data_IF_212197380724
#
_entry.id   IF_212197380724
#
_cell.length_a   1.000
_cell.length_b   1.000
_cell.length_c   1.000
_cell.angle_alpha   90.00
_cell.angle_beta   90.00
_cell.angle_gamma   90.00
#
_symmetry.space_group_name_H-M   'P 1'
#
loop_
_entity.id
_entity.type
_entity.pdbx_description
1 polymer ?
#
# COMPACT_ATOMS: atom_id res chain seq x y z
N UNK A 1 -5.30 -0.51 -43.99
CA UNK A 1 -5.56 1.03 -44.44
C UNK A 1 -4.17 1.15 -44.90
N UNK A 2 -2.85 1.22 -44.85
CA UNK A 2 -1.52 2.02 -45.19
C UNK A 2 -1.66 0.84 -46.04
N UNK A 3 -1.19 -0.52 -45.84
CA UNK A 3 -1.07 -0.87 -47.17
C UNK A 3 -1.61 -1.01 -48.40
N UNK A 4 -3.09 -0.95 -47.90
CA UNK A 4 -3.69 -0.75 -49.26
C UNK A 4 -3.59 0.97 -49.84
N UNK A 5 -3.41 1.78 -49.26
CA UNK A 5 -3.34 3.07 -50.14
C UNK A 5 -2.40 3.12 -50.74
N UNK A 6 -1.60 2.44 -50.44
CA UNK A 6 0.52 2.04 -51.19
C UNK A 6 0.09 1.77 -52.18
N UNK A 7 -0.69 0.45 -52.39
CA UNK A 7 -1.03 -0.47 -53.80
C UNK A 7 -1.83 0.39 -54.47
N UNK A 8 -3.06 1.16 -53.99
CA UNK A 8 -3.68 2.28 -54.43
C UNK A 8 -3.23 3.48 -55.36
N UNK A 9 -2.18 4.33 -54.56
CA UNK A 9 -1.74 5.21 -55.55
C UNK A 9 -0.64 4.58 -56.22
N UNK A 10 -0.55 3.94 -55.84
CA UNK A 10 1.05 3.61 -56.69
C UNK A 10 0.95 2.47 -58.04
N UNK A 11 0.92 1.15 -57.67
CA UNK A 11 0.33 0.34 -59.17
C UNK A 11 -1.33 0.99 -60.03
N UNK A 12 -2.38 0.78 -58.91
CA UNK A 12 -3.63 0.64 -59.31
C UNK A 12 -3.94 2.09 -60.04
N UNK A 13 -3.55 3.29 -59.32
CA UNK A 13 -3.88 4.59 -60.33
C UNK A 13 -2.98 4.95 -61.26
N UNK A 14 -1.46 4.01 -61.15
CA UNK A 14 -0.74 4.13 -62.13
C UNK A 14 -1.58 2.96 -64.05
N UNK A 15 -2.00 1.97 -63.50
CA UNK A 15 -2.55 1.44 -64.18
C UNK A 15 -3.83 1.86 -65.15
N UNK A 16 -4.43 2.61 -64.15
CA UNK A 16 -6.10 3.01 -64.78
C UNK A 16 -5.75 3.97 -65.27
N UNK A 17 -4.25 5.23 -65.08
CA UNK A 17 -4.12 6.29 -65.86
C UNK A 17 -3.80 5.89 -67.25
N UNK A 18 -2.95 4.63 -67.30
CA UNK A 18 -2.21 4.50 -68.41
C UNK A 18 -3.69 4.30 -69.13
N UNK A 19 -4.06 2.99 -68.85
CA UNK A 19 -5.02 2.68 -69.63
C UNK A 19 -5.89 3.78 -70.14
N UNK A 20 -6.26 4.69 -70.13
CA UNK A 20 -7.20 5.91 -70.33
C UNK A 20 -6.07 6.96 -71.08
N UNK A 21 -4.75 6.55 -71.47
CA UNK A 21 -3.66 7.64 -71.68
C UNK A 21 -3.80 9.18 -71.24
N UNK A 22 -3.86 9.40 -69.97
CA UNK A 22 -4.31 10.62 -68.96
C UNK A 22 -3.65 10.39 -67.70
N UNK A 23 -1.90 10.20 -68.27
CA UNK A 23 -1.19 9.85 -67.02
C UNK A 23 -0.92 11.03 -66.43
N UNK A 24 -0.94 12.40 -67.51
CA UNK A 24 -0.85 13.93 -66.43
C UNK A 24 -1.62 13.98 -65.65
N UNK A 25 -3.16 13.36 -65.56
CA UNK A 25 -4.24 13.94 -64.60
C UNK A 25 -3.94 13.19 -63.39
N UNK A 26 -2.32 12.23 -63.22
CA UNK A 26 -2.09 11.72 -61.99
C UNK A 26 -1.85 13.16 -61.01
N UNK A 27 -1.40 13.91 -61.35
CA UNK A 27 -0.86 15.63 -59.88
C UNK A 27 -2.28 16.02 -60.11
N UNK A 28 -3.21 15.58 -60.30
CA UNK A 28 -4.70 16.05 -59.62
C UNK A 28 -5.08 14.71 -58.73
N UNK A 29 -5.10 13.65 -59.48
CA UNK A 29 -5.30 12.39 -58.86
C UNK A 29 -5.16 12.10 -57.55
N UNK A 30 -3.59 11.95 -57.39
CA UNK A 30 -3.02 11.54 -56.41
C UNK A 30 -3.28 12.73 -55.13
N UNK A 31 -3.33 14.28 -55.40
CA UNK A 31 -4.14 14.81 -54.35
C UNK A 31 -5.57 14.25 -53.73
N UNK A 32 -6.19 14.86 -54.74
CA UNK A 32 -7.41 13.83 -54.49
C UNK A 32 -8.06 12.79 -53.87
N UNK A 33 -6.86 11.75 -53.97
CA UNK A 33 -7.32 9.97 -53.25
C UNK A 33 -6.11 10.63 -52.13
N UNK A 34 -5.62 11.28 -51.84
CA UNK A 34 -4.82 11.52 -50.19
C UNK A 34 -5.92 12.12 -49.61
N UNK A 35 -6.44 13.23 -49.87
CA UNK A 35 -7.64 13.60 -49.29
C UNK A 35 -8.33 12.52 -48.93
N UNK A 36 -9.37 11.90 -49.92
CA UNK A 36 -10.09 10.98 -49.25
C UNK A 36 -10.15 10.16 -48.34
N UNK A 37 -8.49 9.64 -48.71
CA UNK A 37 -7.62 8.65 -47.59
C UNK A 37 -7.43 8.98 -46.41
N UNK A 38 -7.50 10.16 -46.31
CA UNK A 38 -6.95 11.36 -44.97
C UNK A 38 -8.40 11.01 -44.55
N UNK A 39 -9.48 11.42 -44.93
CA UNK A 39 -10.96 11.34 -43.98
C UNK A 39 -11.25 10.32 -43.91
N UNK A 40 -11.33 9.16 -44.19
CA UNK A 40 -11.68 8.01 -44.57
C UNK A 40 -10.81 7.13 -43.06
N UNK A 41 -9.49 7.25 -43.29
CA UNK A 41 -8.59 7.08 -41.62
C UNK A 41 -9.10 7.72 -40.43
N UNK A 42 -9.34 8.86 -40.92
CA UNK A 42 -9.88 10.23 -39.45
C UNK A 42 -11.01 9.53 -39.30
N UNK A 43 -11.89 9.35 -40.19
CA UNK A 43 -13.18 8.85 -39.34
C UNK A 43 -13.52 7.55 -39.04
N UNK A 44 -12.61 6.32 -39.71
CA UNK A 44 -12.36 5.66 -38.83
C UNK A 44 -11.68 5.41 -37.85
N UNK A 45 -10.96 6.07 -37.69
CA UNK A 45 -10.49 6.41 -36.52
C UNK A 45 -11.02 7.07 -35.08
N UNK A 46 -12.22 8.16 -35.18
CA UNK A 46 -13.04 8.25 -34.77
C UNK A 46 -14.16 6.93 -33.98
N UNK A 47 -14.21 6.32 -35.08
CA UNK A 47 -15.26 5.27 -34.78
C UNK A 47 -14.32 4.08 -34.23
N UNK A 48 -13.04 3.67 -34.15
CA UNK A 48 -12.18 2.93 -33.82
C UNK A 48 -12.07 3.05 -32.06
N UNK A 49 -12.03 4.69 -31.52
CA UNK A 49 -11.23 5.12 -30.41
C UNK A 49 -12.31 4.62 -29.39
N UNK A 50 -13.39 4.53 -29.29
CA UNK A 50 -14.32 4.43 -28.80
C UNK A 50 -14.91 5.53 -27.77
N UNK A 51 -16.55 6.32 -27.61
CA UNK A 51 -16.69 6.83 -26.83
C UNK A 51 -16.75 6.26 -25.46
N UNK A 52 -16.08 5.42 -24.88
CA UNK A 52 -16.91 4.82 -23.61
C UNK A 52 -15.95 5.47 -22.51
N UNK A 53 -16.39 6.34 -21.94
CA UNK A 53 -15.70 6.51 -20.48
C UNK A 53 -15.07 5.67 -19.28
N UNK A 54 -13.82 5.58 -18.83
CA UNK A 54 -13.29 4.74 -18.06
C UNK A 54 -13.22 4.97 -17.09
N UNK A 55 -13.76 4.39 -15.81
CA UNK A 55 -14.05 5.02 -14.51
C UNK A 55 -13.06 3.65 -13.98
N UNK A 56 -12.17 4.28 -13.29
CA UNK A 56 -10.94 3.31 -12.74
C UNK A 56 -11.25 3.28 -10.91
N UNK A 57 -11.44 2.74 -9.99
CA UNK A 57 -11.65 2.28 -8.93
C UNK A 57 -10.48 1.30 -7.90
N UNK A 58 -10.17 2.83 -7.42
CA UNK A 58 -8.81 1.63 -6.51
C UNK A 58 -9.42 1.40 -5.03
N UNK A 59 -9.98 0.77 -4.62
CA UNK A 59 -10.41 0.62 -2.48
C UNK A 59 -9.47 -0.02 -1.73
N UNK A 60 -9.09 1.32 -0.69
CA UNK A 60 -8.59 -0.09 0.78
C UNK A 60 -10.25 -0.02 1.53
N UNK A 61 -10.33 -1.19 1.99
CA UNK A 61 -11.98 -1.52 2.24
C UNK A 61 -11.69 -2.16 4.21
N UNK A 62 -11.32 -1.26 5.33
CA UNK A 62 -11.48 -1.92 6.58
C UNK A 62 -12.56 -2.01 7.34
N UNK A 63 -12.80 -3.05 7.45
CA UNK A 63 -14.34 -3.78 7.87
C UNK A 63 -14.37 -3.42 9.53
N UNK A 64 -15.15 -3.33 10.35
CA UNK A 64 -15.44 -3.52 11.53
C UNK A 64 -17.22 -3.81 11.28
N UNK A 65 -17.50 -4.71 11.91
CA UNK A 65 -18.71 -5.62 12.39
C UNK A 65 -19.15 -6.03 10.80
N UNK A 66 -20.39 -5.43 10.65
CA UNK A 66 -21.27 -5.16 9.28
C UNK A 66 -21.29 -4.17 8.43
N UNK A 67 -20.23 -3.29 8.59
CA UNK A 67 -19.85 -2.30 8.17
C UNK A 67 -18.52 -2.14 8.01
N UNK A 68 -17.69 -1.16 6.87
CA UNK A 68 -16.27 -1.06 6.54
C UNK A 68 -16.42 0.53 6.15
N UNK A 69 -15.00 1.03 6.61
CA UNK A 69 -14.46 2.46 6.40
C UNK A 69 -13.74 1.82 4.54
N UNK A 70 -14.58 2.28 3.68
CA UNK A 70 -14.04 2.74 2.65
C UNK A 70 -13.94 3.87 2.24
N UNK A 71 -12.11 3.66 1.67
CA UNK A 71 -11.30 4.88 1.28
C UNK A 71 -11.12 4.31 -0.53
N UNK A 72 -12.26 5.09 -1.64
CA UNK A 72 -11.55 4.93 -2.92
C UNK A 72 -10.94 6.18 -3.63
N UNK A 73 -10.02 5.74 -4.20
CA UNK A 73 -9.50 6.47 -5.15
C UNK A 73 -9.58 6.40 -6.90
N UNK A 74 -10.97 7.52 -7.12
CA UNK A 74 -11.39 7.42 -8.26
C UNK A 74 -10.64 7.71 -9.30
N UNK A 75 -10.11 7.06 -10.53
CA UNK A 75 -9.79 8.00 -12.05
C UNK A 75 -10.39 8.01 -13.00
N UNK A 76 -11.65 9.14 -13.46
CA UNK A 76 -11.98 9.58 -14.76
C UNK A 76 -11.41 9.23 -15.78
N UNK A 77 -11.19 8.66 -16.92
CA UNK A 77 -10.41 8.55 -18.10
C UNK A 77 -11.66 9.34 -18.95
N UNK A 78 -11.24 9.96 -19.82
CA UNK A 78 -12.35 10.11 -20.77
C UNK A 78 -12.17 10.68 -22.51
N UNK A 79 -12.47 10.06 -23.62
CA UNK A 79 -12.01 10.02 -24.82
C UNK A 79 -12.39 11.75 -25.63
N UNK A 80 -13.35 12.87 -24.84
CA UNK A 80 -13.26 13.77 -24.85
C UNK A 80 -13.29 14.69 -23.81
N UNK A 81 -12.94 15.95 -24.81
CA UNK A 81 -13.11 17.25 -23.50
C UNK A 81 -14.45 17.18 -22.87
N UNK A 82 -14.59 17.55 -21.33
CA UNK A 82 -16.25 17.35 -20.79
C UNK A 82 -15.64 17.27 -19.42
N UNK A 83 -17.34 17.53 -18.78
CA UNK A 83 -17.68 17.90 -17.30
C UNK A 83 -18.24 16.73 -16.87
N UNK A 84 -18.19 16.16 -16.02
CA UNK A 84 -18.79 14.91 -15.36
C UNK A 84 -19.37 15.17 -13.63
N UNK A 85 -20.63 15.00 -13.97
CA UNK A 85 -20.99 14.62 -12.11
C UNK A 85 -21.10 13.29 -12.00
N UNK A 86 -20.68 12.73 -10.71
CA UNK A 86 -19.95 11.69 -10.13
C UNK A 86 -21.37 11.63 -8.86
N UNK A 87 -22.23 11.18 -8.92
CA UNK A 87 -22.69 10.27 -7.41
C UNK A 87 -22.16 9.72 -6.91
N UNK A 88 -21.79 9.54 -5.53
CA UNK A 88 -21.22 8.62 -4.95
C UNK A 88 -22.47 8.04 -4.03
N UNK A 89 -22.53 6.57 -4.01
CA UNK A 89 -23.79 6.16 -2.84
C UNK A 89 -23.41 6.32 -1.56
N UNK A 90 -24.24 7.16 -0.66
CA UNK A 90 -24.33 7.02 0.98
C UNK A 90 -23.77 8.73 0.64
N UNK A 91 -23.45 8.87 2.47
CA UNK A 91 -22.42 10.09 2.99
C UNK A 91 -21.30 9.98 2.54
N UNK A 92 -20.90 9.86 1.62
CA UNK A 92 -19.76 9.86 1.39
C UNK A 92 -18.60 11.46 1.69
N UNK A 93 -17.69 10.98 2.08
CA UNK A 93 -16.60 12.46 1.53
C UNK A 93 -15.82 12.49 0.09
N UNK A 94 -15.91 13.24 -0.53
CA UNK A 94 -15.42 13.63 -1.36
C UNK A 94 -14.18 14.98 -1.53
N UNK A 95 -13.28 14.21 -1.94
CA UNK A 95 -12.07 15.33 -2.29
C UNK A 95 -10.93 15.29 -3.57
N UNK A 96 -10.52 16.10 -3.92
CA UNK A 96 -9.45 16.48 -5.16
C UNK A 96 -8.18 15.22 -4.51
N UNK A 97 -7.64 14.57 -5.33
CA UNK A 97 -6.29 13.95 -5.52
C UNK A 97 -5.34 14.72 -5.62
N UNK A 98 -4.26 15.64 -5.33
CA UNK A 98 -3.44 16.64 -5.35
C UNK A 98 -2.44 15.61 -5.73
N UNK A 99 -1.69 15.93 -6.64
CA UNK A 99 -0.41 15.49 -7.48
C UNK A 99 0.02 16.72 -6.88
N UNK A 100 1.13 16.94 -5.98
CA UNK A 100 1.80 18.00 -6.03
C UNK A 100 3.12 17.50 -7.44
N UNK A 101 3.05 18.27 -7.66
CA UNK A 101 4.75 18.01 -9.01
C UNK A 101 5.70 18.47 -8.44
N UNK A 102 5.93 20.01 -7.32
CA UNK A 102 6.94 20.20 -6.30
C UNK A 102 7.65 19.09 -5.64
N UNK A 103 6.62 18.00 -5.24
CA UNK A 103 7.83 16.93 -4.49
C UNK A 103 8.90 16.05 -4.93
N UNK A 104 8.67 16.36 -6.65
CA UNK A 104 9.38 15.55 -7.35
C UNK A 104 10.33 17.10 -8.73
N UNK A 105 9.92 17.91 -7.84
CA UNK A 105 11.28 19.07 -8.63
C UNK A 105 10.69 19.64 -9.59
N UNK A 106 9.32 19.46 -10.01
CA UNK A 106 8.68 19.69 -11.28
C UNK A 106 7.89 20.87 -11.63
N UNK A 107 7.74 22.13 -11.09
CA UNK A 107 6.66 23.15 -11.73
C UNK A 107 5.92 22.64 -12.90
N UNK A 108 5.12 22.23 -12.84
CA UNK A 108 3.57 22.22 -13.88
C UNK A 108 2.59 23.23 -12.48
N UNK A 109 2.68 24.78 -13.69
CA UNK A 109 1.38 25.35 -12.62
C UNK A 109 0.37 25.13 -13.31
N UNK A 110 -0.48 23.82 -12.88
CA UNK A 110 -1.54 23.21 -12.64
C UNK A 110 -1.91 22.42 -11.33
N UNK A 111 -2.96 23.58 -10.54
CA UNK A 111 -3.27 23.03 -9.26
C UNK A 111 -5.21 22.95 -10.26
N UNK A 112 -5.76 22.42 -9.60
CA UNK A 112 -6.20 20.97 -9.39
C UNK A 112 -7.15 20.85 -10.35
N UNK A 113 -7.55 19.29 -10.46
CA UNK A 113 -8.92 18.75 -11.23
C UNK A 113 -9.88 19.33 -10.76
N UNK A 114 -10.35 20.44 -11.97
CA UNK A 114 -10.86 21.68 -11.51
C UNK A 114 -13.18 20.85 -11.20
N UNK A 115 -13.50 20.97 -10.44
CA UNK A 115 -14.54 20.31 -10.14
C UNK A 115 -15.63 21.20 -8.77
N UNK A 116 -15.95 20.39 -8.18
CA UNK A 116 -16.90 20.65 -6.86
C UNK A 116 -17.38 19.86 -6.12
N UNK A 117 -16.45 19.30 -4.79
CA UNK A 117 -16.05 18.25 -4.19
C UNK A 117 -17.27 18.44 -2.76
N UNK A 118 -18.50 17.41 -2.88
CA UNK A 118 -19.51 18.01 -1.75
C UNK A 118 -19.13 16.66 -0.31
N UNK A 119 -19.35 17.26 0.91
CA UNK A 119 -18.98 16.43 1.60
C UNK A 119 -20.39 16.12 2.61
N UNK A 120 -20.80 15.06 2.64
CA UNK A 120 -21.97 14.22 3.21
C UNK A 120 -22.82 14.59 1.49
N UNK A 121 -23.52 13.61 1.14
CA UNK A 121 -24.71 13.75 0.30
C UNK A 121 -24.55 14.13 -1.39
N UNK A 122 -23.53 14.23 -1.50
CA UNK A 122 -22.81 14.83 -3.46
C UNK A 122 -21.83 14.27 -3.35
N UNK A 123 -21.93 13.76 -4.20
CA UNK A 123 -20.44 13.32 -5.04
C UNK A 123 -19.69 14.45 -5.56
N UNK A 124 -18.54 14.18 -6.94
CA UNK A 124 -18.28 15.41 -7.40
C UNK A 124 -19.04 15.78 -8.35
N UNK A 125 -19.20 17.55 -8.64
CA UNK A 125 -19.74 18.15 -9.77
C UNK A 125 -19.29 18.86 -10.74
N UNK A 126 -19.15 18.53 -11.96
CA UNK A 126 -18.72 19.47 -13.05
C UNK A 126 -17.08 19.63 -12.90
N UNK A 127 -16.42 17.77 -12.81
CA UNK A 127 -15.06 17.76 -12.78
C UNK A 127 -14.59 17.66 -14.44
N UNK A 128 -14.43 18.94 -14.67
CA UNK A 128 -13.73 18.91 -16.26
C UNK A 128 -12.79 17.88 -16.15
N UNK A 129 -12.93 17.28 -17.25
CA UNK A 129 -11.50 16.29 -17.67
C UNK A 129 -11.53 16.61 -19.60
N UNK A 130 -10.10 17.01 -19.66
CA UNK A 130 -9.55 16.90 -20.77
C UNK A 130 -9.17 15.33 -21.66
N UNK A 131 -9.92 15.52 -23.14
CA UNK A 131 -9.63 14.54 -23.98
C UNK A 131 -8.71 13.74 -23.77
N UNK A 132 -8.43 12.58 -23.67
CA UNK A 132 -7.62 11.75 -23.63
C UNK A 132 -6.24 11.85 -22.18
N UNK A 133 -7.33 12.24 -21.56
CA UNK A 133 -6.32 12.22 -19.71
C UNK A 133 -7.48 11.87 -19.00
N UNK A 134 -7.22 12.02 -17.60
CA UNK A 134 -7.88 11.27 -16.67
C UNK A 134 -7.62 12.70 -15.73
N UNK A 135 -8.69 12.12 -14.70
CA UNK A 135 -8.76 13.15 -13.81
C UNK A 135 -9.12 12.74 -12.69
N UNK A 136 -9.04 13.09 -11.27
CA UNK A 136 -8.67 12.05 -10.33
C UNK A 136 -9.46 12.00 -8.84
N UNK A 137 -9.83 12.05 -8.24
CA UNK A 137 -10.07 12.31 -6.59
C UNK A 137 -10.84 11.19 -5.58
N UNK A 138 -10.73 11.37 -4.36
CA UNK A 138 -10.78 10.71 -3.29
C UNK A 138 -12.31 10.62 -2.99
N UNK A 139 -13.06 9.14 -2.80
CA UNK A 139 -13.94 9.11 -1.48
C UNK A 139 -14.04 8.15 -0.89
N UNK A 140 -14.41 8.56 1.00
CA UNK A 140 -14.33 8.39 1.71
C UNK A 140 -15.71 8.04 2.28
N UNK A 141 -16.10 6.76 2.83
CA UNK A 141 -17.61 6.14 2.98
C UNK A 141 -17.63 5.23 4.41
N UNK A 142 -18.81 5.37 5.31
CA UNK A 142 -19.11 4.14 5.36
C UNK A 142 -20.04 3.23 5.15
N UNK A 143 -19.27 2.10 4.51
CA UNK A 143 -20.24 1.01 3.34
C UNK A 143 -20.61 0.27 4.03
N UNK A 144 -22.19 -0.70 4.14
CA UNK A 144 -22.26 -1.94 4.55
C UNK A 144 -21.42 -2.85 4.14
N UNK A 145 -20.49 -3.95 4.42
CA UNK A 145 -19.61 -4.99 3.89
C UNK A 145 -20.07 -6.23 4.83
N UNK A 146 -19.80 -7.27 3.86
CA UNK A 146 -19.63 -8.54 4.38
C UNK A 146 -18.95 -9.08 5.15
N UNK A 147 -19.19 -10.12 6.23
CA UNK A 147 -18.03 -10.40 7.29
C UNK A 147 -17.23 -11.43 6.80
N UNK A 148 -15.91 -10.89 6.52
CA UNK A 148 -14.34 -11.90 6.67
C UNK A 148 -14.16 -12.26 7.83
N UNK A 149 -14.03 -13.06 8.12
CA UNK A 149 -14.10 -14.31 9.64
C UNK A 149 -12.49 -14.50 10.03
N UNK A 150 -11.70 -13.99 10.97
CA UNK A 150 -10.51 -14.23 11.21
C UNK A 150 -10.30 -14.79 12.38
N UNK A 151 -10.24 -16.26 13.00
CA UNK A 151 -9.97 -16.08 14.44
C UNK A 151 -8.43 -17.27 14.46
N UNK A 152 -7.70 -16.10 15.35
CA UNK A 152 -6.38 -16.83 15.44
C UNK A 152 -5.95 -16.80 16.67
N UNK A 153 -5.44 -17.84 16.77
CA UNK A 153 -4.57 -17.80 18.53
C UNK A 153 -3.30 -17.20 18.34
N UNK A 154 -2.50 -17.26 19.16
CA UNK A 154 -1.19 -16.80 19.52
C UNK A 154 -0.64 -18.01 20.64
N UNK A 155 0.05 -19.07 20.38
CA UNK A 155 0.26 -19.66 21.05
C UNK A 155 2.04 -19.66 21.06
N UNK A 156 3.06 -19.64 21.81
CA UNK A 156 4.28 -19.67 22.22
C UNK A 156 5.06 -18.43 21.09
N UNK A 157 5.18 -18.76 19.68
CA UNK A 157 5.65 -17.38 18.48
C UNK A 157 4.86 -18.24 17.15
N UNK A 158 3.72 -19.13 17.51
CA UNK A 158 2.71 -19.34 16.47
C UNK A 158 1.29 -18.94 16.40
N UNK A 159 0.93 -18.28 15.07
CA UNK A 159 -0.35 -18.26 14.87
C UNK A 159 -1.13 -19.39 14.31
N UNK A 160 -2.21 -19.66 14.95
CA UNK A 160 -3.27 -20.69 14.41
C UNK A 160 -4.39 -20.78 14.38
N UNK A 161 -5.08 -21.03 13.05
CA UNK A 161 -6.36 -20.76 13.30
C UNK A 161 -7.04 -20.98 12.03
N UNK A 162 -8.22 -20.30 11.59
CA UNK A 162 -9.00 -20.17 10.30
C UNK A 162 -9.35 -18.70 10.35
N UNK A 163 -8.96 -18.68 9.10
CA UNK A 163 -9.81 -17.63 7.87
C UNK A 163 -11.10 -17.97 7.26
N UNK A 164 -11.76 -17.55 7.23
CA UNK A 164 -13.36 -17.61 6.51
C UNK A 164 -13.65 -16.17 5.84
N UNK A 165 -14.15 -16.79 4.20
CA UNK A 165 -14.83 -15.61 3.48
C UNK A 165 -16.34 -15.63 3.61
N UNK A 166 -16.99 -14.81 4.64
CA UNK A 166 -18.46 -14.88 4.88
C UNK A 166 -19.02 -13.93 3.94
N UNK A 167 -18.65 -13.11 3.01
CA UNK A 167 -19.05 -12.48 1.95
C UNK A 167 -19.53 -13.91 0.66
N UNK A 168 -20.17 -12.73 -0.39
CA UNK A 168 -20.81 -13.24 -1.93
C UNK A 168 -19.75 -13.32 -2.76
N UNK A 169 -18.76 -12.72 -2.46
CA UNK A 169 -17.43 -12.42 -3.63
C UNK A 169 -16.35 -13.05 -3.25
N UNK A 170 -15.19 -13.82 -3.88
CA UNK A 170 -14.48 -14.65 -3.69
C UNK A 170 -12.98 -13.38 -3.28
N UNK A 171 -12.52 -13.77 -2.07
CA UNK A 171 -11.41 -13.26 -2.03
C UNK A 171 -10.10 -13.37 -2.50
N UNK A 172 -9.87 -13.00 -3.16
CA UNK A 172 -8.48 -13.42 -3.90
C UNK A 172 -7.48 -13.15 -2.76
N UNK A 173 -5.77 -14.44 -3.25
CA UNK A 173 -4.88 -13.98 -2.91
C UNK A 173 -4.39 -13.51 -1.14
N UNK A 174 -5.54 -14.18 -0.62
CA UNK A 174 -5.34 -13.29 0.76
C UNK A 174 -4.33 -14.08 1.66
N UNK A 175 -3.94 -13.12 2.67
CA UNK A 175 -2.66 -13.19 3.47
C UNK A 175 -2.89 -12.88 4.52
N UNK A 176 -2.39 -13.67 5.68
CA UNK A 176 -2.01 -13.54 7.13
C UNK A 176 -0.96 -12.62 7.15
N UNK A 177 -1.07 -11.62 7.89
CA UNK A 177 0.35 -10.83 7.46
C UNK A 177 0.80 -10.02 9.19
N UNK A 178 2.42 -9.98 9.40
CA UNK A 178 2.24 -9.98 10.79
C UNK A 178 3.58 -9.75 10.81
N UNK A 179 4.02 -8.28 11.71
CA UNK A 179 5.32 -8.21 11.84
C UNK A 179 6.67 -8.01 10.48
N UNK A 180 6.09 -7.60 9.15
CA UNK A 180 6.66 -7.89 7.64
C UNK A 180 6.42 -9.46 7.39
N UNK A 181 6.41 -10.36 7.91
CA UNK A 181 5.99 -11.51 7.35
C UNK A 181 4.49 -12.02 7.26
N UNK A 182 4.17 -12.91 5.79
CA UNK A 182 3.14 -13.47 5.28
C UNK A 182 2.93 -14.48 5.45
N UNK A 183 1.68 -15.06 5.55
CA UNK A 183 1.50 -16.67 5.15
C UNK A 183 0.11 -16.49 4.34
N UNK A 184 0.27 -17.37 3.20
CA UNK A 184 -0.20 -16.91 1.96
C UNK A 184 -1.45 -18.00 2.52
N UNK A 185 -2.50 -17.57 2.39
CA UNK A 185 -4.04 -18.67 2.29
C UNK A 185 -4.93 -18.44 1.16
N UNK A 186 -4.66 -17.77 0.09
CA UNK A 186 -4.68 -18.06 -1.19
C UNK A 186 -6.21 -17.51 -1.22
N UNK A 187 -6.92 -17.84 -2.64
CA UNK A 187 -8.08 -17.79 -2.78
C UNK A 187 -9.36 -17.99 -1.85
N UNK A 188 -10.11 -17.60 -1.13
CA UNK A 188 -11.48 -17.93 -0.31
C UNK A 188 -12.16 -17.72 -1.04
N UNK A 189 -13.04 -18.57 -1.83
CA UNK A 189 -14.65 -18.68 -2.19
C UNK A 189 -15.78 -18.60 -1.31
N UNK A 190 -16.45 -17.52 -1.54
CA UNK A 190 -18.16 -17.40 -0.63
C UNK A 190 -17.96 -18.90 0.12
N UNK A 191 -18.36 -18.40 1.39
CA UNK A 191 -18.53 -19.66 2.37
C UNK A 191 -17.27 -20.14 2.77
N UNK A 192 -16.26 -20.36 2.08
CA UNK A 192 -15.13 -21.09 1.96
C UNK A 192 -13.90 -20.53 3.49
N UNK A 193 -13.72 -21.81 3.84
CA UNK A 193 -12.69 -21.82 5.63
C UNK A 193 -11.26 -22.32 5.15
N UNK A 194 -10.09 -21.89 5.39
CA UNK A 194 -8.93 -22.48 5.38
C UNK A 194 -8.32 -22.34 6.75
N UNK A 195 -7.70 -23.16 7.16
CA UNK A 195 -6.87 -22.95 8.26
C UNK A 195 -5.31 -22.55 7.94
N UNK A 196 -4.97 -21.51 9.30
CA UNK A 196 -3.43 -20.94 9.25
C UNK A 196 -2.95 -21.58 10.31
N UNK A 197 -1.43 -21.92 9.61
CA UNK A 197 -0.42 -22.13 11.01
C UNK A 197 0.73 -20.98 10.01
N UNK A 198 1.04 -20.00 11.22
CA UNK A 198 2.12 -19.25 10.63
C UNK A 198 2.93 -19.27 11.69
N UNK A 199 4.35 -19.88 11.72
CA UNK A 199 5.19 -19.06 12.34
C UNK A 199 6.08 -17.52 12.23
N UNK A 200 5.55 -17.46 13.16
CA UNK A 200 6.93 -16.24 13.82
C UNK A 200 7.96 -16.28 13.58
N UNK A 201 9.10 -15.58 12.82
CA UNK A 201 10.52 -15.78 12.84
C UNK A 201 11.04 -14.66 13.06
N UNK A 202 11.73 -14.71 14.13
CA UNK A 202 12.92 -13.09 14.87
C UNK A 202 13.70 -13.30 14.24
N UNK A 203 14.02 -13.72 13.03
CA UNK A 203 15.27 -13.62 11.93
C UNK A 203 15.30 -12.38 11.62
N UNK A 204 15.99 -11.55 11.73
CA UNK A 204 16.51 -10.34 11.18
C UNK A 204 16.84 -11.15 8.96
N UNK A 205 15.73 -10.85 8.21
CA UNK A 205 16.24 -10.52 6.88
C UNK A 205 17.05 -9.73 6.09
N UNK A 206 18.78 -9.78 6.17
CA UNK A 206 19.28 -8.43 5.76
C UNK A 206 18.59 -8.07 4.31
N UNK A 207 18.45 -6.25 4.81
CA UNK A 207 18.08 -5.52 3.43
C UNK A 207 16.56 -5.77 3.16
N UNK A 208 15.86 -6.77 4.14
CA UNK A 208 14.57 -6.59 4.13
C UNK A 208 13.71 -6.58 2.49
N UNK A 209 12.30 -7.51 2.74
CA UNK A 209 12.07 -7.87 1.56
C UNK A 209 10.70 -7.10 1.78
N UNK A 210 10.20 -6.02 0.68
CA UNK A 210 8.85 -5.30 0.72
C UNK A 210 7.49 -6.30 0.99
N UNK A 211 6.32 -6.06 1.65
CA UNK A 211 5.63 -7.09 2.04
C UNK A 211 4.98 -7.76 0.59
N UNK A 212 4.58 -6.80 -0.10
CA UNK A 212 4.16 -7.39 -1.44
C UNK A 212 5.29 -8.58 -2.21
N UNK A 213 6.31 -8.60 -2.17
CA UNK A 213 7.53 -9.62 -2.61
C UNK A 213 7.19 -10.68 -1.59
N UNK A 214 6.65 -10.41 -0.03
CA UNK A 214 6.66 -11.88 1.03
C UNK A 214 5.55 -12.56 0.50
N UNK A 215 4.44 -11.43 -0.13
CA UNK A 215 3.47 -11.80 -0.18
C UNK A 215 3.41 -12.93 -1.43
N UNK A 216 3.53 -12.22 -2.53
CA UNK A 216 3.89 -12.39 -4.01
C UNK A 216 4.83 -13.29 -4.27
N UNK A 217 6.01 -13.84 -3.27
CA UNK A 217 7.16 -14.71 -3.61
C UNK A 217 7.33 -15.95 -4.50
N UNK A 218 6.42 -16.65 -4.44
CA UNK A 218 5.53 -18.06 -5.44
C UNK A 218 5.79 -17.43 -6.59
N UNK A 219 5.07 -16.09 -6.80
CA UNK A 219 4.30 -16.38 -8.37
C UNK A 219 6.15 -14.34 -8.87
N UNK A 220 6.60 -13.94 -8.48
CA UNK A 220 7.64 -12.91 -8.67
C UNK A 220 8.19 -12.89 -7.88
N UNK A 221 9.84 -12.20 -8.40
CA UNK A 221 10.81 -12.19 -8.11
C UNK A 221 11.41 -10.74 -8.26
N UNK A 222 11.71 -9.77 -7.38
CA UNK A 222 12.25 -8.19 -7.50
C UNK A 222 13.59 -8.05 -8.50
N UNK A 223 14.04 -9.15 -9.22
CA UNK A 223 14.97 -8.95 -9.99
C UNK A 223 14.39 -8.70 -11.63
N UNK A 224 12.88 -9.31 -11.55
CA UNK A 224 12.33 -8.92 -12.50
C UNK A 224 11.34 -8.15 -12.66
N UNK A 225 10.62 -7.21 -13.92
CA UNK A 225 9.07 -6.71 -13.79
C UNK A 225 7.80 -7.33 -13.26
N UNK A 226 7.23 -6.73 -12.73
CA UNK A 226 6.24 -7.51 -12.13
C UNK A 226 5.14 -7.85 -13.04
N UNK A 227 4.56 -9.14 -13.14
CA UNK A 227 3.45 -9.31 -14.11
C UNK A 227 2.43 -8.33 -13.84
N UNK A 228 1.78 -7.97 -14.95
CA UNK A 228 0.79 -7.10 -15.06
C UNK A 228 -0.40 -7.43 -14.38
N UNK A 229 -0.58 -8.63 -13.74
CA UNK A 229 -1.81 -8.44 -12.78
C UNK A 229 -1.35 -8.02 -11.26
N UNK A 230 0.07 -8.44 -10.99
CA UNK A 230 0.43 -7.93 -9.74
C UNK A 230 0.69 -6.33 -9.48
N UNK A 231 0.91 -5.71 -10.42
CA UNK A 231 1.50 -4.28 -10.79
C UNK A 231 0.53 -3.07 -9.51
N UNK A 232 -0.48 -2.96 -10.00
CA UNK A 232 -1.59 -2.41 -8.60
C UNK A 232 -1.35 -2.63 -7.36
N UNK A 233 -1.50 -4.30 -7.13
CA UNK A 233 -1.27 -4.93 -6.09
C UNK A 233 -0.41 -4.41 -5.06
N UNK A 234 1.31 -4.55 -6.10
CA UNK A 234 2.43 -4.24 -5.02
C UNK A 234 2.74 -3.33 -4.92
N UNK A 235 2.12 -2.19 -5.84
CA UNK A 235 1.95 -0.41 -5.70
C UNK A 235 1.37 -0.45 -4.55
N UNK A 236 0.76 -0.46 -4.31
CA UNK A 236 -0.90 -0.81 -3.43
C UNK A 236 -0.05 -1.07 -2.09
N UNK A 237 0.11 -2.18 -2.04
CA UNK A 237 0.69 -3.00 -0.67
C UNK A 237 2.05 -2.11 -0.30
N UNK A 238 2.84 -1.82 -0.84
CA UNK A 238 4.16 -0.83 -0.68
C UNK A 238 3.81 -0.13 -0.34
N UNK A 239 3.05 1.09 -1.03
CA UNK A 239 2.25 2.42 -0.51
C UNK A 239 1.89 2.68 1.20
N UNK A 240 1.19 1.19 1.09
CA UNK A 240 0.90 1.40 2.53
C UNK A 240 1.76 0.59 3.73
N UNK A 241 2.34 -0.14 2.94
CA UNK A 241 2.92 -0.74 3.82
C UNK A 241 4.82 -0.36 4.01
N UNK A 242 5.32 0.03 2.84
CA UNK A 242 6.41 0.13 2.64
C UNK A 242 7.23 0.93 3.37
N UNK A 243 6.45 2.38 2.95
CA UNK A 243 7.12 3.12 3.38
C UNK A 243 6.35 4.50 3.79
N UNK A 244 5.30 4.13 5.08
CA UNK A 244 4.40 4.66 5.28
C UNK A 244 4.65 5.46 6.68
N UNK A 245 4.45 6.80 7.03
CA UNK A 245 4.98 7.58 7.88
C UNK A 245 3.95 6.98 9.25
N UNK A 246 3.07 6.12 8.82
CA UNK A 246 2.35 5.72 10.15
C UNK A 246 3.01 4.47 10.63
N UNK A 247 2.77 4.37 12.14
CA UNK A 247 3.51 3.15 12.56
C UNK A 247 2.09 1.84 11.94
N UNK A 248 2.67 0.80 11.48
CA UNK A 248 2.11 -0.15 11.22
C UNK A 248 1.40 -1.11 12.63
N UNK A 249 -0.02 -1.33 12.34
CA UNK A 249 -0.42 -2.34 13.41
C UNK A 249 0.37 -3.26 14.56
N UNK A 250 0.99 -3.04 15.31
CA UNK A 250 1.43 -4.46 16.27
C UNK A 250 0.79 -5.79 16.19
N UNK A 251 -0.66 -5.59 15.28
CA UNK A 251 -1.78 -6.77 15.78
C UNK A 251 -1.39 -7.38 14.26
N UNK A 252 -1.79 -8.47 14.07
CA UNK A 252 -2.10 -9.44 12.90
C UNK A 252 -3.20 -8.60 12.21
N UNK A 253 -3.20 -8.75 10.92
CA UNK A 253 -4.43 -8.48 9.87
C UNK A 253 -4.49 -9.12 8.01
N UNK A 254 -5.23 -9.80 8.15
CA UNK A 254 -6.06 -10.22 6.92
C UNK A 254 -5.80 -9.29 5.76
N UNK A 255 -4.88 -9.45 5.01
CA UNK A 255 -5.29 -8.39 3.31
C UNK A 255 -5.63 -9.55 2.10
N UNK A 256 -6.52 -9.01 1.39
CA UNK A 256 -7.17 -9.74 0.62
C UNK A 256 -7.59 -8.88 -0.84
N UNK A 257 -7.75 -9.43 -1.58
CA UNK A 257 -8.35 -8.64 -3.13
C UNK A 257 -10.03 -9.40 -3.54
N UNK A 258 -10.64 -8.05 -3.63
CA UNK A 258 -11.87 -8.23 -4.08
C UNK A 258 -12.19 -7.46 -5.81
N UNK A 259 -12.72 -7.88 -6.68
CA UNK A 259 -12.54 -7.56 -7.80
C UNK A 259 -13.83 -6.27 -8.05
N UNK A 260 -14.59 -5.55 -6.95
CA UNK A 260 -15.53 -4.81 -6.93
C UNK A 260 -15.12 -3.88 -6.27
N UNK A 261 -15.40 -2.86 -5.99
CA UNK A 261 -15.68 -1.52 -4.88
C UNK A 261 -17.03 -1.47 -4.26
N UNK A 262 -17.28 -1.62 -2.85
CA UNK A 262 -18.35 -1.23 -2.30
C UNK A 262 -18.62 -0.44 -2.11
N UNK A 263 -17.84 0.58 -2.37
CA UNK A 263 -18.69 2.11 -2.72
C UNK A 263 -18.68 2.51 -4.47
N UNK A 264 -20.20 2.67 -4.52
CA UNK A 264 -20.62 2.54 -5.82
C UNK A 264 -20.23 3.73 -6.53
N UNK A 265 -19.64 4.67 -7.47
CA UNK A 265 -19.61 5.80 -8.00
C UNK A 265 -20.17 5.94 -9.20
N UNK A 266 -21.24 6.40 -9.73
CA UNK A 266 -22.19 6.56 -10.76
C UNK A 266 -22.03 7.71 -11.34
N UNK A 267 -21.55 7.65 -12.85
CA UNK A 267 -21.96 8.99 -14.04
C UNK A 267 -22.90 8.93 -14.29
N UNK A 268 -23.22 10.51 -14.66
CA UNK A 268 -24.70 10.94 -15.07
C UNK A 268 -24.60 10.53 -16.36
N UNK A 269 -23.67 10.37 -17.27
CA UNK A 269 -23.89 10.37 -18.72
C UNK A 269 -22.90 9.04 -19.32
N UNK A 270 -23.57 8.46 -20.25
CA UNK A 270 -22.25 7.99 -21.45
C UNK A 270 -22.20 6.40 -21.25
N UNK A 271 -21.58 5.45 -21.85
CA UNK A 271 -21.34 4.21 -21.40
C UNK A 271 -20.01 4.59 -20.75
N UNK A 272 -20.22 3.67 -19.36
CA UNK A 272 -19.00 4.05 -18.48
C UNK A 272 -18.79 2.42 -18.41
N UNK A 273 -16.83 2.24 -18.52
CA UNK A 273 -16.09 0.50 -18.18
C UNK A 273 -15.76 0.86 -17.08
N UNK A 274 -16.55 0.32 -16.02
CA UNK A 274 -15.62 0.42 -14.65
C UNK A 274 -14.63 -0.47 -14.83
N UNK A 275 -13.28 -0.34 -14.04
CA UNK A 275 -12.31 -1.24 -13.49
C UNK A 275 -12.07 -1.37 -12.30
N UNK A 276 -12.00 -1.73 -11.56
CA UNK A 276 -12.17 -2.06 -9.66
C UNK A 276 -11.39 -2.69 -9.30
N UNK A 277 -10.44 -2.52 -8.30
CA UNK A 277 -9.70 -3.51 -7.29
C UNK A 277 -9.92 -2.89 -5.92
N UNK A 278 -10.31 -3.47 -4.98
CA UNK A 278 -10.64 -3.51 -3.77
C UNK A 278 -9.54 -4.43 -3.03
N UNK A 279 -8.23 -3.87 -2.32
CA UNK A 279 -7.79 -3.70 -0.84
C UNK A 279 -8.58 -4.52 0.28
N UNK A 280 -8.92 -5.55 0.51
CA UNK A 280 -10.10 -5.58 2.52
C UNK A 280 -8.27 -6.08 3.38
N UNK A 281 -8.76 -5.35 4.37
CA UNK A 281 -7.68 -5.27 5.23
C UNK A 281 -8.66 -5.30 6.53
N UNK A 282 -8.46 -6.57 7.07
CA UNK A 282 -9.24 -7.22 7.97
C UNK A 282 -8.11 -7.31 9.42
N UNK A 283 -8.23 -6.26 10.53
CA UNK A 283 -8.19 -6.65 11.60
C UNK A 283 -8.66 -7.91 12.18
N UNK A 284 -7.26 -8.59 12.81
CA UNK A 284 -7.38 -9.88 13.55
C UNK A 284 -7.74 -9.77 15.02
N UNK A 285 -8.77 -10.61 15.45
CA UNK A 285 -9.09 -10.54 17.08
C UNK A 285 -8.69 -11.56 17.49
N UNK A 286 -7.22 -11.69 18.54
CA UNK A 286 -6.48 -12.65 18.75
C UNK A 286 -7.23 -13.48 19.87
N UNK A 287 -7.23 -14.53 20.54
CA UNK A 287 -6.94 -15.17 21.23
C UNK A 287 -5.53 -15.88 21.74
N UNK A 288 -5.32 -16.06 22.70
CA UNK A 288 -4.09 -16.28 23.30
C UNK A 288 -3.76 -17.33 24.40
N UNK A 289 -2.97 -18.36 24.06
CA UNK A 289 -2.83 -19.64 24.71
C UNK A 289 -1.81 -19.65 25.91
N UNK A 290 -1.13 -20.55 26.79
CA UNK A 290 -0.24 -20.24 28.38
C UNK A 290 0.54 -19.55 28.16
N UNK A 291 1.09 -20.02 27.13
CA UNK A 291 2.14 -19.19 26.75
C UNK A 291 2.84 -18.88 25.22
N UNK A 292 2.95 -17.24 25.60
CA UNK A 292 3.20 -16.38 24.44
C UNK A 292 4.34 -15.39 24.29
N UNK A 293 4.48 -15.60 22.88
CA UNK A 293 6.14 -14.87 22.63
C UNK A 293 5.38 -13.83 21.58
N UNK A 294 5.82 -12.54 22.07
CA UNK A 294 5.06 -11.37 21.09
C UNK A 294 6.82 -11.07 20.29
N UNK A 295 7.28 -11.79 19.10
CA UNK A 295 8.37 -11.72 18.69
C UNK A 295 8.51 -10.16 17.78
N UNK A 296 9.14 -10.21 16.89
CA UNK A 296 9.56 -8.93 16.16
C UNK A 296 8.50 -8.24 15.32
N UNK A 297 8.43 -7.38 15.96
CA UNK A 297 7.01 -6.34 14.76
C UNK A 297 5.94 -6.07 15.71
N UNK A 298 5.52 -6.79 17.05
CA UNK A 298 4.69 -6.73 17.97
C UNK A 298 4.81 -5.43 19.14
N UNK A 299 5.99 -5.01 18.78
CA UNK A 299 6.16 -3.38 19.34
C UNK A 299 6.12 -2.47 18.82
N UNK A 300 5.45 -1.43 19.33
CA UNK A 300 5.64 -0.45 18.97
C UNK A 300 6.58 0.78 19.73
N UNK A 301 7.71 1.34 18.88
CA UNK A 301 8.71 2.42 19.51
C UNK A 301 7.93 3.95 18.89
N UNK A 302 8.85 4.46 20.64
CA UNK A 302 7.69 5.46 20.44
C UNK A 302 8.99 6.60 20.88
N UNK A 303 9.39 7.32 20.14
CA UNK A 303 10.80 8.34 20.68
C UNK A 303 10.63 9.65 20.98
N UNK A 304 10.56 9.68 22.34
CA UNK A 304 10.23 10.23 23.17
C UNK A 304 11.18 11.80 23.36
N UNK A 305 13.16 11.65 23.63
CA UNK A 305 13.86 12.75 23.39
C UNK A 305 14.62 12.65 22.07
N UNK A 306 14.47 13.99 20.85
CA UNK A 306 15.32 13.75 19.69
C UNK A 306 15.05 13.05 18.27
N UNK A 307 13.63 13.45 18.12
CA UNK A 307 13.72 13.19 16.44
C UNK A 307 13.48 14.34 15.80
N UNK A 308 12.73 15.51 16.43
CA UNK A 308 12.47 16.82 15.76
C UNK A 308 13.75 17.66 15.49
N UNK A 309 15.12 17.57 16.46
CA UNK A 309 16.34 17.99 15.87
C UNK A 309 17.32 17.29 15.32
N UNK A 310 17.21 16.13 15.08
CA UNK A 310 17.99 14.98 14.56
C UNK A 310 17.44 14.45 13.44
N UNK A 311 16.27 14.53 12.54
CA UNK A 311 15.87 13.64 11.97
C UNK A 311 15.09 12.35 12.22
N UNK A 312 13.62 11.99 12.01
CA UNK A 312 13.49 10.39 12.17
C UNK A 312 13.76 10.06 10.66
N UNK A 313 13.57 8.73 10.56
CA UNK A 313 13.96 7.97 9.36
C UNK A 313 12.77 7.09 9.39
N UNK A 314 12.52 6.73 7.97
CA UNK A 314 11.30 5.64 7.50
C UNK A 314 11.94 4.82 6.67
N UNK A 315 11.77 3.34 7.07
CA UNK A 315 12.22 2.34 6.20
C UNK A 315 11.29 1.34 6.41
N UNK A 316 11.35 0.07 5.66
CA UNK A 316 10.65 -1.15 5.75
C UNK A 316 10.06 -1.54 7.05
N UNK A 317 10.80 -0.97 8.02
CA UNK A 317 11.11 -1.86 9.52
C UNK A 317 10.04 -0.64 10.11
N UNK A 318 9.44 0.78 9.86
CA UNK A 318 8.37 1.76 10.02
C UNK A 318 9.23 2.24 10.77
N UNK A 319 9.50 3.91 11.51
CA UNK A 319 9.69 4.46 12.13
C UNK A 319 11.16 4.60 12.75
N UNK A 320 12.27 4.80 12.88
CA UNK A 320 13.51 5.05 12.88
C UNK A 320 14.11 6.13 13.63
N UNK A 321 15.31 6.04 14.31
CA UNK A 321 16.03 7.08 14.89
C UNK A 321 17.24 7.14 13.88
N UNK A 322 17.57 8.76 13.06
CA UNK A 322 18.38 8.85 12.22
C UNK A 322 19.81 9.78 13.36
N UNK A 323 20.70 8.48 12.86
CA UNK A 323 22.03 8.33 13.83
C UNK A 323 23.31 9.90 13.87
N UNK A 324 22.82 10.86 14.39
CA UNK A 324 23.69 11.87 13.34
C UNK A 324 24.49 12.99 14.48
N UNK A 325 24.39 11.99 15.66
CA UNK A 325 25.55 12.65 17.04
C UNK A 325 25.75 11.67 18.02
N UNK A 326 26.32 11.76 18.62
CA UNK A 326 26.33 10.21 20.04
C UNK A 326 25.56 11.03 21.20
N UNK A 327 24.65 11.70 20.92
CA UNK A 327 23.82 11.97 21.73
C UNK A 327 22.69 11.13 22.56
N UNK A 328 22.42 11.04 23.61
CA UNK A 328 21.38 10.10 23.89
C UNK A 328 20.59 10.43 23.82
N UNK A 329 19.73 9.39 23.51
CA UNK A 329 17.98 9.68 23.08
C UNK A 329 17.68 8.45 23.59
N UNK A 330 15.77 8.89 23.88
CA UNK A 330 14.99 8.28 24.90
C UNK A 330 14.33 7.16 23.72
N UNK A 331 13.56 6.19 23.60
CA UNK A 331 12.75 5.55 23.09
C UNK A 331 11.33 4.24 24.29
N UNK A 332 10.25 4.69 24.13
CA UNK A 332 9.46 3.36 24.88
C UNK A 332 9.16 2.87 23.64
N UNK A 333 9.07 1.72 24.23
CA UNK A 333 8.24 0.49 23.06
C UNK A 333 7.02 0.29 24.00
N UNK A 334 6.35 0.81 23.59
CA UNK A 334 4.82 -0.01 23.63
C UNK A 334 4.37 -1.37 23.13
N UNK A 335 3.82 -2.32 24.51
CA UNK A 335 4.10 -3.75 24.31
C UNK A 335 2.18 -3.79 23.79
N UNK A 336 2.17 -4.59 22.99
CA UNK A 336 0.76 -5.35 23.05
C UNK A 336 -0.08 -5.20 23.89
N UNK A 337 -1.43 -4.46 24.04
CA UNK A 337 -2.29 -4.96 24.72
C UNK A 337 -2.19 -5.85 26.01
N UNK A 338 -2.40 -7.28 25.17
CA UNK A 338 -2.60 -8.46 26.19
C UNK A 338 -0.97 -8.85 26.85
N UNK A 339 0.40 -8.60 26.40
CA UNK A 339 1.33 -8.22 27.03
C UNK A 339 0.67 -7.58 28.38
N UNK A 340 -0.07 -6.51 28.93
CA UNK A 340 0.01 -6.20 30.15
C UNK A 340 -0.58 -7.37 31.04
N UNK A 341 -1.13 -8.89 30.72
CA UNK A 341 -1.82 -9.25 31.91
C UNK A 341 -0.66 -10.23 31.76
N UNK A 342 -0.21 -10.63 31.22
CA UNK A 342 1.06 -12.00 31.24
C UNK A 342 2.28 -11.70 32.76
N UNK A 343 2.56 -12.32 32.89
CA UNK A 343 3.63 -12.86 33.58
C UNK A 343 4.40 -13.28 32.92
N UNK A 344 5.55 -12.26 32.47
CA UNK A 344 6.86 -11.93 31.76
C UNK A 344 8.18 -12.42 32.32
N UNK A 345 8.45 -13.87 31.41
CA UNK A 345 9.15 -14.70 31.66
C UNK A 345 11.12 -14.02 31.17
N UNK A 346 10.79 -13.76 29.56
CA UNK A 346 11.81 -13.43 29.15
C UNK A 346 11.29 -12.26 28.36
N UNK A 347 12.60 -11.26 28.00
CA UNK A 347 12.82 -9.73 27.23
C UNK A 347 13.85 -9.73 26.37
N UNK A 348 14.32 -9.79 25.08
CA UNK A 348 15.24 -10.01 24.12
C UNK A 348 15.15 -8.58 23.70
N UNK A 349 15.94 -7.53 23.93
CA UNK A 349 15.80 -6.36 23.18
C UNK A 349 17.16 -6.33 21.81
N UNK A 350 16.56 -6.10 20.81
CA UNK A 350 16.90 -5.72 19.65
C UNK A 350 17.18 -3.99 18.90
N UNK A 351 18.20 -3.71 18.14
CA UNK A 351 18.74 -2.47 17.60
C UNK A 351 19.06 -2.68 15.90
N UNK A 352 18.59 -2.81 15.62
CA UNK A 352 18.88 -2.82 13.82
C UNK A 352 19.13 -1.21 13.20
N UNK A 353 20.55 -1.03 12.46
CA UNK A 353 20.82 -0.19 11.95
C UNK A 353 20.51 -0.41 10.47
N UNK A 354 20.44 0.52 9.73
CA UNK A 354 19.84 0.29 8.29
C UNK A 354 21.29 1.66 7.77
N UNK A 355 22.40 1.24 7.24
CA UNK A 355 23.53 2.09 6.73
C UNK A 355 24.73 1.69 7.48
N UNK A 356 25.61 2.35 7.17
CA UNK A 356 26.49 1.90 8.69
C UNK A 356 26.49 2.17 9.75
N UNK A 357 26.96 1.31 10.46
CA UNK A 357 26.36 1.85 12.01
C UNK A 357 27.61 2.14 12.82
N UNK A 358 27.34 2.81 13.97
CA UNK A 358 28.58 3.22 15.15
C UNK A 358 29.45 2.16 15.78
N UNK A 359 30.31 2.93 15.83
CA UNK A 359 31.54 1.84 16.44
C UNK A 359 30.77 1.21 17.34
N UNK A 360 30.01 1.80 18.34
CA UNK A 360 29.25 0.95 20.46
C UNK A 360 27.72 2.05 19.97
N UNK A 361 27.53 0.93 20.57
CA UNK A 361 25.79 1.47 21.06
C UNK A 361 25.73 1.01 22.57
N UNK A 362 25.92 2.07 23.81
CA UNK A 362 25.70 1.78 24.91
C UNK A 362 23.87 1.60 25.01
N UNK A 363 23.21 0.46 25.20
CA UNK A 363 22.40 0.63 25.54
C UNK A 363 21.42 0.33 27.15
N UNK A 364 20.64 1.05 27.70
CA UNK A 364 20.23 1.09 29.44
C UNK A 364 18.31 1.00 28.77
N UNK A 365 18.61 0.28 29.94
CA UNK A 365 16.30 -0.11 30.65
C UNK A 365 16.13 0.75 31.90
N UNK A 366 15.00 1.66 31.64
CA UNK A 366 14.93 2.06 33.12
C UNK A 366 14.00 0.81 34.39
N UNK A 367 14.52 0.93 35.01
CA UNK A 367 13.98 -0.33 36.14
C UNK A 367 12.91 0.73 37.00
N UNK A 368 11.72 0.32 37.05
CA UNK A 368 10.64 0.62 37.24
C UNK A 368 10.69 0.82 38.95
N UNK A 369 11.36 -0.71 39.38
CA UNK A 369 11.33 -0.67 40.82
C UNK A 369 12.40 0.35 41.60
N UNK A 370 13.70 0.80 41.05
CA UNK A 370 14.53 1.44 41.43
C UNK A 370 14.20 3.13 41.18
N UNK A 371 13.69 3.02 40.12
CA UNK A 371 13.59 4.82 39.51
C UNK A 371 14.56 4.80 38.71
N UNK A 372 15.66 4.86 38.39
CA UNK A 372 17.13 4.00 37.76
C UNK A 372 16.97 3.92 36.76
N UNK A 373 18.02 3.61 35.56
CA UNK A 373 18.72 3.70 34.01
C UNK A 373 19.75 2.06 34.59
N UNK A 374 19.64 1.82 34.03
CA UNK A 374 20.24 -0.39 34.21
C UNK A 374 21.33 -0.20 32.94
N UNK A 375 22.59 -0.59 32.78
CA UNK A 375 22.96 -0.77 31.92
C UNK A 375 23.02 -2.24 31.22
N UNK A 376 22.07 -2.54 30.35
CA UNK A 376 22.41 -3.59 29.93
C UNK A 376 23.54 -3.71 28.76
N UNK A 377 23.66 -3.20 27.76
CA UNK A 377 24.92 -3.42 26.66
C UNK A 377 25.43 -2.25 26.15
N UNK A 378 26.80 -2.58 25.84
CA UNK A 378 27.81 -1.43 24.86
C UNK A 378 27.86 -1.85 23.48
N UNK A 379 27.63 -3.11 23.09
CA UNK A 379 27.59 -3.99 21.48
C UNK A 379 26.48 -3.91 21.02
N UNK A 380 26.25 -3.85 19.44
CA UNK A 380 24.87 -4.60 18.83
C UNK A 380 25.02 -5.43 18.98
N UNK A 381 23.50 -6.49 19.16
CA UNK A 381 23.02 -7.22 18.78
C UNK A 381 21.88 -7.76 19.84
N UNK A 382 20.91 -9.05 20.02
CA UNK A 382 20.17 -8.80 20.74
C UNK A 382 20.76 -8.91 22.36
N UNK A 383 20.07 -8.69 22.89
CA UNK A 383 19.74 -8.53 24.37
C UNK A 383 18.69 -9.28 25.42
N UNK A 384 19.41 -10.38 26.04
CA UNK A 384 18.47 -10.72 26.65
C UNK A 384 18.85 -10.04 28.55
N UNK A 385 17.24 -9.57 28.50
CA UNK A 385 17.14 -8.93 30.23
C UNK A 385 17.17 -10.15 31.25
N UNK A 386 18.08 -9.69 32.26
CA UNK A 386 17.92 -10.68 33.53
C UNK A 386 16.54 -9.75 34.20
N UNK A 387 15.89 -10.65 35.01
CA UNK A 387 14.45 -10.20 35.61
C UNK A 387 14.02 -9.17 35.35
N UNK A 388 13.31 -9.89 33.69
CA UNK A 388 12.92 -8.98 32.82
C UNK A 388 11.69 -8.05 33.41
N UNK A 389 10.88 -8.57 34.56
CA UNK A 389 9.37 -7.64 35.47
C UNK A 389 9.95 -6.55 35.97
N UNK A 390 11.49 -5.98 35.78
CA UNK A 390 11.70 -4.93 36.59
C UNK A 390 11.53 -3.77 35.27
N UNK A 391 11.90 -4.12 34.43
CA UNK A 391 12.10 -3.24 33.63
C UNK A 391 10.56 -2.84 32.48
N UNK A 392 9.70 -3.42 32.90
CA UNK A 392 8.24 -3.73 31.82
C UNK A 392 7.34 -3.40 33.07
N UNK A 393 6.78 -2.12 32.92
CA UNK A 393 5.27 -1.53 33.58
C UNK A 393 4.36 -0.85 32.91
N UNK A 394 3.21 -1.77 32.92
CA UNK A 394 1.99 -0.84 32.19
C UNK A 394 1.78 -1.12 30.84
N UNK A 395 2.74 -2.20 30.42
CA UNK A 395 2.92 -2.14 28.98
C UNK A 395 3.82 -1.61 27.98
N UNK A 396 4.49 -1.43 28.70
CA UNK A 396 5.78 -0.08 28.46
C UNK A 396 7.29 -0.31 29.02
N UNK A 397 8.00 -0.42 28.01
CA UNK A 397 9.45 -0.97 28.27
C UNK A 397 10.19 0.70 27.62
N UNK A 398 11.22 1.32 28.38
CA UNK A 398 11.92 2.00 28.48
C UNK A 398 13.40 1.78 28.02
N UNK A 399 13.88 2.70 26.96
CA UNK A 399 15.03 2.63 26.39
C UNK A 399 15.92 3.94 26.51
N UNK A 400 17.08 4.01 26.89
CA UNK A 400 18.14 5.07 26.73
C UNK A 400 18.97 4.38 25.42
N UNK A 401 19.31 5.12 24.63
CA UNK A 401 20.75 4.84 23.60
C UNK A 401 21.72 5.76 23.26
N UNK A 402 22.80 5.40 23.90
CA UNK A 402 23.92 6.37 23.77
C UNK A 402 24.54 5.69 21.86
N UNK A 403 24.58 6.36 20.98
CA UNK A 403 25.41 6.09 19.64
C UNK A 403 26.77 6.43 19.89
N UNK A 404 27.72 5.42 19.34
CA UNK A 404 28.88 6.49 19.45
C UNK A 404 29.64 6.75 17.63
N UNK A 405 29.02 7.78 17.83
CA UNK A 405 28.94 7.84 15.76
C UNK A 405 30.55 8.92 15.87
N UNK A 406 31.48 8.23 14.72
CA UNK A 406 32.15 8.70 13.90
C UNK A 406 32.09 9.66 13.35
N UNK A 407 32.02 10.48 12.85
CA UNK A 407 31.49 11.24 11.70
C UNK A 407 30.15 11.37 10.98
N UNK A 408 29.88 12.34 10.08
CA UNK A 408 29.11 12.16 9.49
C UNK A 408 28.45 11.06 9.28
N UNK A 409 27.57 10.46 9.40
CA UNK A 409 26.71 9.28 8.90
C UNK A 409 25.27 8.96 9.00
N UNK A 410 24.82 9.44 7.86
CA UNK A 410 22.82 9.21 8.06
C UNK A 410 22.69 7.32 8.27
N UNK A 411 22.64 7.27 9.33
CA UNK A 411 22.05 5.76 9.75
C UNK A 411 20.85 5.24 10.29
N UNK A 412 19.81 4.70 9.88
CA UNK A 412 18.67 4.44 10.36
C UNK A 412 18.80 3.71 11.46
N UNK A 413 18.31 4.23 12.73
CA UNK A 413 18.30 2.57 13.65
C UNK A 413 16.61 2.12 14.15
N UNK A 414 16.35 1.31 13.84
CA UNK A 414 15.39 0.99 14.60
C UNK A 414 15.52 -0.02 15.51
N UNK A 415 14.21 0.18 16.83
CA UNK A 415 14.25 -0.80 18.29
C UNK A 415 13.27 -1.20 18.43
N UNK A 416 13.54 -2.48 19.14
CA UNK A 416 12.50 -2.78 19.60
C UNK A 416 12.55 -4.25 20.62
N UNK A 417 11.52 -4.89 20.89
CA UNK A 417 11.47 -5.97 21.94
C UNK A 417 11.01 -7.27 21.36
N UNK A 418 11.22 -8.80 21.94
CA UNK A 418 10.91 -9.39 21.66
C UNK A 418 10.17 -9.96 23.34
N UNK A 419 9.16 -10.51 23.36
CA UNK A 419 9.11 -10.50 24.80
C UNK A 419 7.87 -12.25 24.81
N UNK A 420 8.54 -12.74 25.76
CA UNK A 420 7.74 -14.05 26.24
C UNK A 420 7.37 -14.12 27.34
N UNK A 421 5.49 -14.23 27.94
CA UNK A 421 5.24 -14.29 29.11
C UNK A 421 4.15 -15.26 28.81
N UNK A 422 3.67 -15.91 30.39
CA UNK A 422 2.94 -16.88 31.17
C UNK A 422 1.45 -15.91 31.28
N UNK A 423 0.04 -16.85 31.06
CA UNK A 423 -0.98 -16.02 31.41
C UNK A 423 -0.91 -16.45 32.64
#
# INVERSE_FOLDING_TARGET
LLLGYILLVGPVLYFVLRRFDRQAWAWVAIPVLTVLFSAATYGYGLRIRGDDVILNQISVVQPYGDRARARTYAGIFSPASRAYDVAVDGDALTRPLQFDPRTWGRETGQSPSGGQYFQGGGGVRNLRVSQWAMSTFAAEAIVPFERIEAQLELGDNVLRGTVRNGGTATLRDAAVVQGGQAFLVGNLAPGEEKPVEMRLDDAVLPGGAPLSMTIFKDRWNQNMAPPPELRIPIQIIDSLYGFSPWSRSPTPVLLGWLDHSPLRLQLSDGRVQHQELTLVEVPIELTYGETVTFGRGWTRAVFQTGPFQQGGCMTQWGQGAMLMSSEPFTVTLELPPAARTLDITAVELFAEVEGPPPGRLLVETYDWQAGTWTRQSESFGPIELSEPARFVRGGELRLRLTPDVSGIQGSCMHVGASIRGTR
#
